data_IF_611396076166
#
_entry.id   IF_611396076166
#
_cell.length_a   1.000
_cell.length_b   1.000
_cell.length_c   1.000
_cell.angle_alpha   90.00
_cell.angle_beta   90.00
_cell.angle_gamma   90.00
#
_symmetry.space_group_name_H-M   'P 1'
#
loop_
_entity.id
_entity.type
_entity.pdbx_description
1 polymer ?
#
# COMPACT_ATOMS: atom_id res chain seq x y z
N UNK A 1 -17.05 37.63 -69.06
CA UNK A 1 -15.47 37.63 -68.50
C UNK A 1 -15.88 36.85 -67.40
N UNK A 2 -14.87 35.96 -66.93
CA UNK A 2 -15.04 34.39 -67.02
C UNK A 2 -15.18 34.03 -65.28
N UNK A 3 -16.15 33.39 -64.85
CA UNK A 3 -16.16 33.23 -63.39
C UNK A 3 -15.28 32.66 -63.38
N UNK A 4 -14.46 32.65 -62.26
CA UNK A 4 -13.77 31.69 -61.78
C UNK A 4 -13.08 32.33 -60.24
N UNK A 5 -13.35 32.19 -58.92
CA UNK A 5 -13.29 31.68 -57.46
C UNK A 5 -13.53 30.54 -57.19
N UNK A 6 -15.08 30.77 -57.02
CA UNK A 6 -15.75 30.02 -55.91
C UNK A 6 -15.00 28.56 -56.28
N UNK A 7 -15.25 27.87 -57.04
CA UNK A 7 -14.71 26.19 -57.24
C UNK A 7 -13.30 26.23 -56.54
N UNK A 8 -12.88 27.04 -56.49
CA UNK A 8 -11.26 26.65 -55.84
C UNK A 8 -11.19 26.53 -54.28
N UNK A 9 -12.21 27.58 -53.91
CA UNK A 9 -12.25 27.71 -52.37
C UNK A 9 -13.32 26.14 -51.92
N UNK A 10 -14.39 25.71 -52.34
CA UNK A 10 -14.56 24.33 -51.73
C UNK A 10 -13.66 23.16 -52.16
N UNK A 11 -12.84 23.14 -53.04
CA UNK A 11 -12.19 22.37 -53.27
C UNK A 11 -10.78 22.50 -52.27
N UNK A 12 -10.64 23.55 -51.70
CA UNK A 12 -9.33 23.50 -50.91
C UNK A 12 -10.57 23.33 -49.39
N UNK A 13 -11.91 23.38 -49.18
CA UNK A 13 -12.48 22.73 -47.81
C UNK A 13 -12.43 21.49 -47.64
N UNK A 14 -12.77 20.87 -48.71
CA UNK A 14 -12.82 19.39 -48.53
C UNK A 14 -11.46 19.08 -48.10
N UNK A 15 -10.22 19.30 -48.77
CA UNK A 15 -9.24 18.55 -48.10
C UNK A 15 -8.42 18.56 -46.69
N UNK A 16 -9.61 19.77 -45.74
CA UNK A 16 -9.24 19.63 -44.63
C UNK A 16 -10.57 19.23 -43.80
N UNK A 17 -11.01 18.05 -44.42
CA UNK A 17 -12.06 17.18 -43.54
C UNK A 17 -11.41 16.03 -43.48
N UNK A 18 -11.09 15.43 -44.41
CA UNK A 18 -10.50 14.12 -44.31
C UNK A 18 -9.71 13.95 -42.77
N UNK A 19 -10.50 12.90 -42.17
CA UNK A 19 -9.61 12.47 -40.75
C UNK A 19 -9.03 11.31 -41.34
N UNK A 20 -7.31 12.57 -40.54
CA UNK A 20 -6.44 11.32 -40.92
C UNK A 20 -6.79 10.35 -39.81
N UNK A 21 -6.82 9.09 -40.52
CA UNK A 21 -6.93 8.01 -40.13
C UNK A 21 -5.47 7.61 -39.25
N UNK A 22 -5.44 8.50 -37.89
CA UNK A 22 -4.54 7.73 -37.08
C UNK A 22 -4.44 6.64 -36.91
N UNK A 23 -3.05 6.05 -37.54
CA UNK A 23 -2.69 4.87 -37.51
C UNK A 23 -1.66 4.81 -36.20
N UNK A 24 -2.30 5.31 -35.24
CA UNK A 24 -1.26 5.00 -33.59
C UNK A 24 -0.78 3.52 -33.71
N UNK A 25 0.60 3.83 -34.35
CA UNK A 25 1.65 2.66 -34.20
C UNK A 25 1.28 1.70 -33.67
N UNK A 26 0.44 0.61 -33.84
CA UNK A 26 -0.09 -0.45 -33.11
C UNK A 26 1.76 -1.11 -32.57
N UNK A 27 2.35 -0.85 -31.83
CA UNK A 27 3.71 -1.26 -31.43
C UNK A 27 3.38 -2.92 -31.45
N UNK A 28 4.04 -3.79 -32.55
CA UNK A 28 4.05 -4.74 -32.17
C UNK A 28 4.72 -5.37 -31.12
N UNK A 29 3.69 -5.78 -29.70
CA UNK A 29 4.72 -6.53 -28.87
C UNK A 29 5.11 -7.75 -29.54
N UNK A 30 6.57 -7.41 -29.74
CA UNK A 30 7.54 -8.55 -30.28
C UNK A 30 7.75 -8.69 -28.70
N UNK A 31 7.09 -10.30 -28.58
CA UNK A 31 7.78 -10.66 -26.94
C UNK A 31 9.00 -11.40 -27.23
N UNK A 32 9.52 -10.95 -27.10
CA UNK A 32 10.63 -10.88 -26.96
C UNK A 32 11.14 -12.27 -25.78
N UNK A 33 10.96 -13.23 -25.92
CA UNK A 33 11.28 -14.37 -24.70
C UNK A 33 12.27 -13.91 -24.21
N UNK A 34 12.18 -13.58 -22.53
CA UNK A 34 13.18 -13.45 -22.28
C UNK A 34 14.18 -14.43 -22.00
N UNK A 35 15.28 -13.63 -22.41
CA UNK A 35 16.68 -14.76 -22.36
C UNK A 35 16.82 -15.42 -20.61
N UNK A 36 16.59 -16.50 -20.35
CA UNK A 36 16.46 -17.05 -19.71
C UNK A 36 17.72 -18.18 -19.12
N UNK A 37 18.46 -17.74 -18.26
CA UNK A 37 19.87 -18.30 -17.18
C UNK A 37 19.59 -19.32 -16.69
N UNK A 38 20.61 -20.69 -16.52
CA UNK A 38 20.53 -21.87 -15.89
C UNK A 38 20.30 -20.83 -14.37
N UNK A 39 19.52 -21.62 -13.73
CA UNK A 39 19.55 -21.13 -11.97
C UNK A 39 20.83 -21.71 -11.22
N UNK A 40 21.48 -22.66 -11.37
CA UNK A 40 22.51 -22.79 -10.93
C UNK A 40 23.74 -21.91 -10.73
N UNK A 41 23.73 -20.56 -11.81
CA UNK A 41 24.40 -19.65 -12.50
C UNK A 41 24.63 -18.29 -11.11
N UNK A 42 23.56 -18.47 -10.31
CA UNK A 42 22.77 -17.22 -9.83
C UNK A 42 22.09 -17.90 -8.03
N UNK A 43 21.57 -19.14 -7.96
CA UNK A 43 21.31 -19.81 -6.81
C UNK A 43 21.89 -19.54 -5.55
N UNK A 44 23.56 -18.93 -5.79
CA UNK A 44 23.94 -18.42 -4.13
C UNK A 44 24.30 -16.98 -4.16
N UNK A 45 23.76 -16.12 -5.08
CA UNK A 45 23.38 -15.11 -4.92
C UNK A 45 22.49 -14.21 -3.60
N UNK A 46 22.42 -13.67 -3.08
CA UNK A 46 22.20 -13.38 -1.62
C UNK A 46 21.99 -11.70 -1.99
N UNK A 47 20.93 -11.20 -1.41
CA UNK A 47 20.44 -9.77 -1.34
C UNK A 47 21.03 -9.26 -0.02
N UNK A 48 21.78 -8.12 -0.29
CA UNK A 48 22.62 -7.71 1.17
C UNK A 48 21.83 -5.85 1.20
N UNK A 49 21.72 -5.30 2.01
CA UNK A 49 21.92 -3.96 1.90
C UNK A 49 23.01 -3.43 1.86
N UNK A 50 23.21 -2.48 1.06
CA UNK A 50 24.27 -1.53 0.50
C UNK A 50 24.35 -0.28 1.70
N UNK A 51 23.32 -0.25 2.03
CA UNK A 51 23.12 1.42 3.01
C UNK A 51 22.38 2.74 2.09
N UNK A 52 22.36 3.93 2.89
CA UNK A 52 22.89 4.05 4.54
C UNK A 52 21.90 3.11 5.11
N UNK A 53 22.22 2.84 6.34
CA UNK A 53 21.33 1.39 7.08
C UNK A 53 20.71 2.71 8.31
N UNK A 54 20.25 3.79 8.45
CA UNK A 54 19.82 4.43 8.92
C UNK A 54 19.62 5.87 8.34
N UNK A 55 17.93 6.13 8.05
CA UNK A 55 17.23 6.52 7.03
C UNK A 55 16.04 6.79 6.83
N UNK A 56 15.07 7.26 5.72
CA UNK A 56 14.52 6.93 5.42
C UNK A 56 12.91 7.82 6.39
N UNK A 57 11.70 7.58 6.24
CA UNK A 57 10.47 7.78 6.34
C UNK A 57 9.23 7.07 7.13
N UNK A 58 9.13 6.80 8.56
CA UNK A 58 8.52 6.22 8.77
C UNK A 58 7.24 7.08 9.52
N UNK A 59 6.28 6.61 9.27
CA UNK A 59 4.95 7.35 10.16
C UNK A 59 3.93 6.30 10.63
N UNK A 60 4.51 5.31 11.11
CA UNK A 60 3.89 4.25 12.35
C UNK A 60 5.20 3.88 12.61
N UNK A 61 4.39 3.90 14.30
CA UNK A 61 5.92 3.24 15.16
C UNK A 61 4.69 2.62 16.82
N UNK A 62 5.08 1.90 16.72
CA UNK A 62 4.74 0.87 18.20
C UNK A 62 6.10 0.51 19.18
N UNK A 63 5.42 0.53 20.26
CA UNK A 63 7.04 -0.06 21.11
C UNK A 63 6.08 -1.29 21.95
N UNK A 64 6.32 -2.40 22.69
CA UNK A 64 5.79 -3.15 23.54
C UNK A 64 5.89 -2.93 24.98
N UNK A 65 4.89 -2.62 25.86
CA UNK A 65 4.68 -2.67 26.90
C UNK A 65 5.84 -3.88 27.86
N UNK A 66 6.62 -3.60 28.59
CA UNK A 66 7.35 -4.21 29.36
C UNK A 66 8.78 -4.56 28.71
N UNK A 67 8.70 -4.41 27.55
CA UNK A 67 10.19 -4.33 26.87
C UNK A 67 10.91 -3.28 26.52
N UNK A 68 11.28 -2.53 26.85
CA UNK A 68 11.80 -1.49 26.77
C UNK A 68 12.88 -1.16 25.21
N UNK A 69 13.42 -2.16 24.81
CA UNK A 69 14.60 -2.18 23.60
C UNK A 69 13.35 -3.10 22.49
N UNK A 70 12.20 -3.24 23.29
CA UNK A 70 11.71 -3.96 21.71
C UNK A 70 10.38 -2.73 20.78
N UNK A 71 11.10 -2.36 20.16
CA UNK A 71 10.25 -1.43 19.12
C UNK A 71 10.24 -2.16 17.70
N UNK A 72 9.04 -1.50 17.11
CA UNK A 72 8.41 -1.77 15.33
C UNK A 72 7.93 -0.61 14.89
N UNK A 73 8.64 -0.36 13.59
CA UNK A 73 8.34 0.56 12.89
C UNK A 73 7.93 0.29 11.33
N UNK A 74 6.84 0.78 10.77
CA UNK A 74 6.29 1.21 9.28
C UNK A 74 6.74 1.99 8.52
N UNK A 75 7.51 1.72 7.78
CA UNK A 75 8.15 2.39 6.34
C UNK A 75 7.59 2.95 5.56
N UNK A 76 7.79 4.01 4.97
CA UNK A 76 7.40 4.28 3.67
C UNK A 76 7.85 4.23 2.50
N UNK A 77 7.13 2.83 1.94
CA UNK A 77 7.76 2.24 0.38
C UNK A 77 8.63 1.36 1.24
N UNK A 78 8.86 0.46 2.58
CA UNK A 78 9.75 -0.28 2.81
C UNK A 78 9.59 -1.56 3.45
N UNK A 79 8.19 -1.86 3.94
CA UNK A 79 7.20 -2.48 4.68
C UNK A 79 7.40 -2.53 6.29
N UNK A 80 7.55 -3.46 7.26
CA UNK A 80 7.68 -3.13 8.80
C UNK A 80 9.00 -3.90 9.31
N UNK A 81 9.93 -3.05 10.61
CA UNK A 81 10.84 -3.63 10.83
C UNK A 81 10.99 -3.30 12.10
N UNK A 82 11.65 -4.33 12.64
CA UNK A 82 11.75 -4.71 14.15
C UNK A 82 13.43 -4.26 14.24
N UNK A 83 13.62 -3.99 15.81
CA UNK A 83 14.27 -3.86 17.10
C UNK A 83 14.26 -4.71 17.74
N UNK A 84 15.34 -5.21 18.28
CA UNK A 84 15.69 -5.58 19.64
C UNK A 84 16.59 -5.05 20.82
N UNK A 85 16.81 -4.07 20.15
CA UNK A 85 18.38 -3.72 21.29
C UNK A 85 18.21 -2.05 21.29
N UNK A 86 16.76 -1.16 21.23
CA UNK A 86 16.40 0.39 20.95
C UNK A 86 16.87 1.27 19.50
N UNK A 87 16.77 0.06 18.69
CA UNK A 87 17.09 1.03 17.69
C UNK A 87 18.62 1.25 17.14
N UNK A 88 19.39 0.34 17.52
CA UNK A 88 20.69 0.36 17.37
C UNK A 88 20.97 -0.54 16.07
N UNK A 89 19.85 -1.50 15.94
CA UNK A 89 20.11 -2.39 14.46
C UNK A 89 18.38 -2.53 14.41
N UNK A 90 17.90 -2.90 12.77
CA UNK A 90 16.45 -3.22 12.28
C UNK A 90 16.34 -3.96 11.27
N UNK A 91 15.87 -5.05 11.94
CA UNK A 91 15.54 -6.08 10.75
C UNK A 91 14.11 -6.57 10.32
N UNK A 92 14.09 -6.20 9.28
CA UNK A 92 12.68 -6.34 7.97
C UNK A 92 12.33 -7.47 8.20
N UNK A 93 10.58 -7.62 8.73
CA UNK A 93 10.02 -8.56 9.43
C UNK A 93 9.22 -8.69 8.45
N UNK A 94 8.92 -8.10 6.80
CA UNK A 94 7.48 -8.23 6.24
C UNK A 94 8.07 -8.71 5.22
N UNK A 95 9.62 -8.93 4.82
CA UNK A 95 9.40 -9.28 3.38
C UNK A 95 9.29 -10.34 3.04
N UNK A 96 9.00 -10.80 1.61
CA UNK A 96 8.14 -12.31 1.37
C UNK A 96 6.51 -12.50 1.60
N UNK A 97 6.29 -11.63 2.18
CA UNK A 97 4.99 -11.64 2.50
C UNK A 97 4.09 -10.63 2.13
N UNK A 98 4.72 -9.07 2.20
CA UNK A 98 3.92 -8.37 1.69
C UNK A 98 4.98 -7.03 2.16
N UNK A 99 4.45 -5.40 1.41
CA UNK A 99 5.56 -4.70 1.45
C UNK A 99 4.67 -3.22 1.16
N UNK A 100 5.65 -1.95 0.48
CA UNK A 100 5.06 -0.34 0.24
C UNK A 100 5.04 0.17 1.81
N UNK A 101 4.21 1.41 1.63
CA UNK A 101 4.00 1.93 2.42
C UNK A 101 2.97 1.34 3.86
N UNK A 102 3.38 1.34 4.69
CA UNK A 102 2.76 1.21 6.30
C UNK A 102 2.02 2.66 6.84
N UNK A 103 0.77 2.41 6.96
CA UNK A 103 -0.01 3.36 8.12
C UNK A 103 -0.59 3.14 9.44
N UNK A 104 -0.20 1.82 9.36
CA UNK A 104 0.04 1.13 11.08
C UNK A 104 0.63 0.35 11.55
N UNK A 105 0.98 0.10 12.48
CA UNK A 105 1.69 -1.12 13.17
C UNK A 105 1.23 -1.34 14.97
N UNK A 106 0.43 -2.42 14.81
CA UNK A 106 -0.31 -2.03 16.48
C UNK A 106 0.36 -3.19 16.95
N UNK A 107 0.52 -3.85 18.07
CA UNK A 107 0.91 -4.54 19.40
C UNK A 107 -0.38 -4.75 19.78
N UNK A 108 -0.17 -6.47 20.35
CA UNK A 108 -1.65 -6.68 20.87
C UNK A 108 -0.72 -6.28 22.53
N UNK A 109 -1.56 -6.10 23.32
CA UNK A 109 -1.12 -5.99 24.65
C UNK A 109 -1.64 -7.38 25.56
N UNK A 110 -2.14 -8.31 25.14
CA UNK A 110 -2.21 -9.21 25.50
C UNK A 110 -1.17 -10.04 25.22
N UNK A 111 -1.08 -10.40 24.19
CA UNK A 111 0.23 -10.74 23.78
C UNK A 111 0.78 -10.09 22.74
N UNK A 112 2.31 -9.91 22.70
CA UNK A 112 3.04 -9.42 21.50
C UNK A 112 3.43 -10.21 20.70
N UNK A 113 2.64 -11.39 20.35
CA UNK A 113 3.02 -12.20 19.20
C UNK A 113 2.10 -11.87 17.89
N UNK A 114 1.02 -10.97 18.48
CA UNK A 114 0.19 -10.68 17.78
C UNK A 114 0.27 -9.26 17.08
N UNK A 115 0.68 -9.27 16.03
CA UNK A 115 0.96 -7.78 15.37
C UNK A 115 -0.38 -8.00 13.98
N UNK A 116 -1.00 -6.35 14.40
CA UNK A 116 -1.75 -5.94 13.04
C UNK A 116 -0.59 -5.07 12.09
N UNK A 117 -0.71 -4.89 11.18
CA UNK A 117 -0.21 -3.64 10.24
C UNK A 117 -1.22 -3.32 8.87
N UNK A 118 -1.62 -1.95 9.19
CA UNK A 118 -2.39 -1.55 8.04
C UNK A 118 -1.62 -0.63 6.23
N UNK A 119 -1.98 -1.00 5.57
CA UNK A 119 -1.43 -0.78 4.17
C UNK A 119 -1.66 0.97 4.25
N UNK A 120 -0.90 1.31 3.61
CA UNK A 120 -0.78 2.61 2.91
C UNK A 120 -0.74 3.96 3.62
N UNK A 121 0.49 4.71 3.19
CA UNK A 121 1.21 5.68 4.33
C UNK A 121 -0.16 7.06 4.60
N UNK A 122 -0.43 7.52 5.81
CA UNK A 122 -1.64 8.63 6.04
C UNK A 122 -1.01 9.72 5.55
N UNK A 123 0.30 10.18 5.25
CA UNK A 123 0.78 11.91 4.95
C UNK A 123 0.21 11.70 3.42
N UNK A 124 -0.56 12.80 3.31
CA UNK A 124 -1.46 13.09 1.74
C UNK A 124 -0.28 14.42 1.52
N UNK A 125 0.38 14.01 0.01
CA UNK A 125 0.86 14.65 -0.29
C UNK A 125 0.80 14.64 -2.28
N UNK A 126 2.48 14.96 -3.10
CA UNK A 126 1.38 14.18 -4.71
C UNK A 126 2.28 12.85 -4.48
N UNK A 127 2.81 12.32 -4.00
CA UNK A 127 3.53 11.15 -3.95
C UNK A 127 3.13 9.81 -2.81
N UNK A 128 1.95 9.92 -2.68
CA UNK A 128 1.67 8.85 -1.75
C UNK A 128 1.14 7.52 -2.24
N UNK A 129 2.00 6.15 -1.11
CA UNK A 129 2.10 5.28 -1.58
C UNK A 129 0.89 4.49 -1.15
N UNK A 130 -0.32 4.14 -1.64
CA UNK A 130 -1.25 2.85 -0.93
C UNK A 130 -0.73 1.39 -0.84
N UNK A 131 -1.58 0.85 0.16
CA UNK A 131 -0.88 -0.53 0.35
C UNK A 131 -2.01 -1.11 0.35
N UNK A 132 -2.19 -2.19 0.97
CA UNK A 132 -3.25 -3.46 0.17
C UNK A 132 -3.90 -4.14 1.75
N UNK A 133 -4.66 -2.98 2.18
CA UNK A 133 -5.45 -4.00 3.28
C UNK A 133 -4.46 -4.09 4.38
N UNK A 134 -4.95 -4.95 5.20
CA UNK A 134 -4.66 -5.36 6.68
C UNK A 134 -3.83 -6.09 6.91
N UNK A 135 -3.00 -7.10 7.53
CA UNK A 135 -1.62 -7.92 7.76
C UNK A 135 -1.73 -8.32 9.13
N UNK A 136 -1.87 -9.93 9.43
CA UNK A 136 -1.77 -10.32 10.85
C UNK A 136 -0.35 -10.97 10.94
N UNK A 137 0.40 -11.24 11.92
CA UNK A 137 0.81 -12.10 12.41
C UNK A 137 0.72 -12.62 13.92
N UNK A 138 0.83 -14.05 14.24
CA UNK A 138 0.97 -14.79 15.04
C UNK A 138 2.21 -14.87 16.02
N UNK A 139 3.30 -14.67 15.41
CA UNK A 139 4.87 -15.50 15.51
C UNK A 139 5.85 -14.48 15.48
N UNK A 140 5.11 -12.85 16.24
CA UNK A 140 6.19 -11.75 16.30
C UNK A 140 6.45 -11.22 15.11
N UNK A 141 6.11 -11.61 13.51
CA UNK A 141 6.40 -11.49 12.47
C UNK A 141 7.29 -11.96 11.95
N UNK A 142 7.42 -13.37 12.23
CA UNK A 142 8.28 -14.77 11.24
C UNK A 142 7.42 -15.14 10.47
N UNK A 143 5.72 -15.01 10.28
CA UNK A 143 5.24 -15.08 9.46
C UNK A 143 4.24 -14.41 9.50
N UNK A 144 3.52 -14.00 8.11
CA UNK A 144 1.53 -12.97 7.78
C UNK A 144 1.03 -13.75 7.39
N UNK A 145 -0.34 -13.30 7.49
CA UNK A 145 -1.09 -13.71 7.09
C UNK A 145 -2.29 -12.13 6.44
N UNK A 146 -2.83 -12.19 4.90
CA UNK A 146 -3.75 -11.37 5.49
C UNK A 146 -5.15 -10.99 5.97
N UNK A 147 -5.15 -10.13 7.14
CA UNK A 147 -6.08 -9.89 8.15
C UNK A 147 -7.22 -8.76 6.82
N UNK A 148 -7.64 -9.21 5.55
CA UNK A 148 -8.94 -8.35 5.17
C UNK A 148 -8.73 -7.17 4.49
N UNK A 149 -9.56 -6.11 4.61
CA UNK A 149 -9.77 -5.10 3.97
C UNK A 149 -9.35 -4.79 2.57
N UNK A 150 -8.74 -5.19 1.69
CA UNK A 150 -7.71 -5.65 0.57
C UNK A 150 -8.25 -3.93 -0.04
N UNK A 151 -9.26 -3.54 0.04
CA UNK A 151 -9.80 -1.97 -1.03
C UNK A 151 -9.72 -0.72 -0.40
N UNK A 152 -8.74 -1.10 0.79
CA UNK A 152 -9.00 -0.01 1.99
C UNK A 152 -7.95 1.15 1.70
N UNK A 153 -6.78 0.81 0.47
CA UNK A 153 -5.60 1.55 0.21
C UNK A 153 -4.88 2.66 1.07
N UNK A 154 -5.69 2.83 2.48
CA UNK A 154 -4.85 3.52 3.47
C UNK A 154 -5.49 3.49 4.85
N UNK A 155 -4.18 2.74 5.68
CA UNK A 155 -5.29 1.95 6.96
C UNK A 155 -4.18 2.78 7.58
N UNK A 156 -4.43 3.85 8.18
CA UNK A 156 -3.33 4.86 9.06
C UNK A 156 -3.62 4.72 10.70
N UNK A 157 -4.53 3.85 11.10
CA UNK A 157 -4.79 3.41 12.42
C UNK A 157 -5.49 2.03 12.57
N UNK A 158 -4.80 1.69 13.58
CA UNK A 158 -5.47 -0.32 14.17
C UNK A 158 -5.13 0.22 15.35
N UNK A 159 -6.38 -0.13 16.13
CA UNK A 159 -6.62 -0.68 17.80
C UNK A 159 -7.05 -2.12 17.76
N UNK A 160 -6.34 -2.60 19.09
CA UNK A 160 -6.68 -3.92 19.36
C UNK A 160 -7.56 -4.06 21.57
N UNK A 161 -8.60 -4.74 21.48
CA UNK A 161 -8.68 -4.78 22.42
C UNK A 161 -7.89 -5.00 23.43
N UNK A 162 -7.87 -4.57 24.85
CA UNK A 162 -6.21 -5.00 25.57
C UNK A 162 -6.04 -6.69 26.28
N UNK A 163 -7.75 -7.04 25.94
CA UNK A 163 -7.00 -8.64 26.66
C UNK A 163 -7.91 -9.70 25.59
N UNK A 164 -7.91 -9.12 24.91
CA UNK A 164 -8.76 -10.01 23.49
C UNK A 164 -8.25 -9.40 21.75
N UNK A 165 -7.15 -10.09 21.47
CA UNK A 165 -6.84 -9.15 20.19
C UNK A 165 -6.99 -9.78 18.61
N UNK A 166 -8.64 -10.70 19.32
CA UNK A 166 -9.68 -10.92 17.91
C UNK A 166 -10.41 -9.55 17.62
N UNK A 167 -10.42 -8.84 18.87
CA UNK A 167 -10.94 -7.77 18.70
C UNK A 167 -10.50 -6.80 18.02
N UNK A 168 -10.81 -6.32 16.96
CA UNK A 168 -9.91 -5.37 16.43
C UNK A 168 -10.50 -4.01 15.70
N UNK A 169 -9.82 -3.02 15.82
CA UNK A 169 -10.58 -1.44 14.98
C UNK A 169 -9.44 -1.08 14.41
N UNK A 170 -10.15 -0.77 12.91
CA UNK A 170 -9.43 -0.19 12.05
C UNK A 170 -10.06 1.03 11.57
N UNK A 171 -9.30 2.25 11.44
CA UNK A 171 -9.31 3.49 10.52
C UNK A 171 -8.78 3.08 9.33
N UNK A 172 -9.88 3.63 8.00
CA UNK A 172 -9.66 3.13 6.62
C UNK A 172 -9.89 4.71 6.32
N UNK A 173 -8.85 5.43 5.66
CA UNK A 173 -8.90 6.58 4.89
C UNK A 173 -9.60 6.70 3.68
N UNK A 174 -9.21 5.42 3.25
CA UNK A 174 -9.82 5.18 1.93
C UNK A 174 -8.98 5.63 0.54
N UNK A 175 -9.57 5.33 -0.73
CA UNK A 175 -8.50 5.83 -1.67
C UNK A 175 -8.48 7.69 -1.27
N UNK A 176 -7.72 8.32 -1.71
CA UNK A 176 -7.05 9.37 -1.37
C UNK A 176 -7.40 10.42 -2.89
N UNK A 177 -7.64 9.41 -4.07
CA UNK A 177 -8.03 10.16 -5.16
C UNK A 177 -8.86 10.53 -6.02
N UNK A 178 -10.12 9.47 -5.68
CA UNK A 178 -11.51 9.30 -5.44
C UNK A 178 -12.57 9.31 -4.68
N UNK A 179 -13.81 9.21 -4.59
CA UNK A 179 -14.68 8.58 -4.03
C UNK A 179 -14.87 7.27 -3.62
N UNK A 180 -14.99 6.31 -2.31
CA UNK A 180 -14.69 5.29 -2.54
C UNK A 180 -15.85 4.82 -1.24
N UNK A 181 -16.67 3.92 -1.64
CA UNK A 181 -17.64 3.48 -0.15
C UNK A 181 -16.59 2.82 0.83
N UNK A 182 -15.49 2.54 1.03
CA UNK A 182 -14.55 1.62 1.81
C UNK A 182 -13.91 2.42 2.65
N UNK A 183 -13.88 3.84 2.29
CA UNK A 183 -13.57 4.44 3.95
C UNK A 183 -14.32 4.37 5.36
N UNK A 184 -14.06 4.24 6.48
CA UNK A 184 -14.66 4.74 7.82
C UNK A 184 -14.00 3.89 8.85
N UNK A 185 -14.27 3.52 9.80
CA UNK A 185 -14.23 2.48 10.80
C UNK A 185 -14.65 1.31 10.56
N UNK A 186 -13.89 0.36 10.89
CA UNK A 186 -14.29 -1.66 10.78
C UNK A 186 -13.68 -1.99 11.62
N UNK A 187 -14.50 -2.99 12.54
CA UNK A 187 -14.74 -3.60 13.75
C UNK A 187 -14.18 -4.83 12.92
N UNK A 188 -13.69 -5.48 13.41
CA UNK A 188 -13.46 -7.47 13.75
C UNK A 188 -13.25 -7.78 15.12
N UNK A 189 -14.13 -9.15 14.81
CA UNK A 189 -14.40 -9.81 16.22
C UNK A 189 -13.93 -11.12 15.89
N UNK A 190 -12.92 -12.17 15.43
CA UNK A 190 -12.57 -12.99 14.61
C UNK A 190 -11.28 -12.62 14.39
N UNK A 191 -10.25 -11.95 14.62
CA UNK A 191 -9.32 -11.63 14.39
C UNK A 191 -8.84 -11.05 12.89
N UNK A 192 -9.40 -10.20 12.06
CA UNK A 192 -9.72 -9.50 10.72
C UNK A 192 -10.15 -10.64 9.67
N UNK A 193 -10.71 -11.69 10.18
CA UNK A 193 -11.26 -12.71 9.35
C UNK A 193 -12.33 -12.01 8.29
N UNK A 194 -12.99 -11.61 9.12
CA UNK A 194 -14.37 -10.76 8.61
C UNK A 194 -14.54 -9.33 9.40
N UNK A 195 -15.17 -8.01 8.19
CA UNK A 195 -14.60 -6.34 9.33
C UNK A 195 -16.28 -6.49 9.29
N UNK A 196 -16.65 -5.70 10.18
CA UNK A 196 -18.10 -4.84 10.03
C UNK A 196 -17.87 -3.31 10.10
N UNK A 197 -17.98 -2.59 8.83
CA UNK A 197 -18.18 -1.31 8.97
C UNK A 197 -19.39 -0.70 9.88
N UNK A 198 -18.15 0.15 11.27
CA UNK A 198 -19.11 0.22 12.19
C UNK A 198 -19.10 1.94 12.05
N UNK A 199 -18.66 3.11 11.33
CA UNK A 199 -18.85 4.27 11.44
C UNK A 199 -18.56 4.46 9.49
N UNK A 200 -19.67 5.31 9.39
CA UNK A 200 -19.60 5.62 7.55
C UNK A 200 -20.39 6.89 7.55
N UNK A 201 -19.65 7.82 6.94
CA UNK A 201 -20.51 9.41 6.72
C UNK A 201 -20.55 9.49 5.81
N UNK A 202 -20.10 9.35 4.43
CA UNK A 202 -19.88 9.34 2.80
C UNK A 202 -18.82 8.82 2.29
N UNK A 203 -18.61 8.78 1.08
CA UNK A 203 -17.53 8.23 0.00
C UNK A 203 -16.62 9.29 0.18
N UNK A 204 -16.90 9.96 0.80
CA UNK A 204 -15.50 11.61 0.80
C UNK A 204 -14.64 11.45 1.96
N UNK A 205 -15.16 11.06 3.00
CA UNK A 205 -14.78 11.48 4.50
C UNK A 205 -14.36 9.78 4.70
N UNK A 206 -12.90 9.90 5.05
CA UNK A 206 -12.35 8.74 5.68
C UNK A 206 -12.14 9.56 6.88
N UNK A 207 -11.64 7.93 8.01
CA UNK A 207 -10.93 8.26 9.56
C UNK A 207 -9.51 8.04 9.25
N UNK A 208 -8.70 8.68 9.90
CA UNK A 208 -7.14 8.80 10.06
C UNK A 208 -6.21 8.69 11.97
N UNK A 209 -7.54 8.26 12.59
CA UNK A 209 -7.03 8.09 13.85
C UNK A 209 -8.37 7.19 14.89
N UNK A 210 -7.79 6.64 16.18
CA UNK A 210 -8.65 5.69 16.79
C UNK A 210 -7.83 6.06 18.27
N UNK A 211 -9.01 6.10 19.84
CA UNK A 211 -8.36 6.12 20.52
C UNK A 211 -8.20 5.09 21.23
#
# INVERSE_FOLDING_TARGET
MKRFPLLLGIVLLVFTLIPDSLNAQRRKKTTANPVQYPEALYSSMEYRLVGPFRGGRSVAVTGVPGEPNLFYFGATGGGVWKTTDGGRSWENISDGYFGGSIGAVEVAQSDPNVIYVGGGEKTLRGNVSSGYGVWKTVDAGKTWKSAGLKKSRHVPRIRLHPDNPDIVYAAVLGNIYKPTPDRGIYKSTDGGKSWKKTLFVNEQAGAVDLV
#
